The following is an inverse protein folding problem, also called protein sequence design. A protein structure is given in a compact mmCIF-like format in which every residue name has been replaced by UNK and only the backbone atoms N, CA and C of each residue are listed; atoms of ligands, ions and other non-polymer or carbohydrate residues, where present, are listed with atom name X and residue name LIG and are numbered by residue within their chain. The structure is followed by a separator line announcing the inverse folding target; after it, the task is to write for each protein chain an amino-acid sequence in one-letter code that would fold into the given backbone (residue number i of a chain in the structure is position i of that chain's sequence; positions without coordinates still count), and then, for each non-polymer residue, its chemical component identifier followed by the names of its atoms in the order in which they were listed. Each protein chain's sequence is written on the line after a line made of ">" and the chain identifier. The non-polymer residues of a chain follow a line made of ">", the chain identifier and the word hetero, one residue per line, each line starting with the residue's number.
data_IF_156050405143
#
_entry.id   IF_156050405143
#
_cell.length_a   1.000
_cell.length_b   1.000
_cell.length_c   1.000
_cell.angle_alpha   90.00
_cell.angle_beta   90.00
_cell.angle_gamma   90.00
#
_symmetry.space_group_name_H-M   'P 1'
#
loop_
_entity.id
_entity.type
_entity.pdbx_description
1 polymer ?
#
# COMPACT_ATOMS: atom_id res chain seq x y z
N UNK A 1 -14.00 6.68 -3.93
CA UNK A 1 -13.18 5.89 -3.71
C UNK A 1 -11.96 5.28 -2.99
N UNK A 2 -11.75 4.28 -1.93
CA UNK A 2 -11.12 4.41 -0.88
C UNK A 2 -9.84 3.22 -1.59
N UNK A 3 -8.60 3.89 -0.88
CA UNK A 3 -7.39 2.79 -1.02
C UNK A 3 -6.39 2.43 0.22
N UNK A 4 -5.60 2.16 -0.21
CA UNK A 4 -4.59 1.75 1.02
C UNK A 4 -3.05 1.91 0.58
N UNK A 5 -2.64 2.59 1.07
CA UNK A 5 -1.09 3.21 1.19
C UNK A 5 -0.25 2.73 2.16
N UNK A 6 0.48 2.10 1.29
CA UNK A 6 1.87 2.10 2.10
C UNK A 6 2.75 2.89 3.42
N UNK A 7 3.14 3.21 5.00
CA UNK A 7 3.31 4.63 5.30
C UNK A 7 4.53 5.26 4.50
N UNK A 8 5.17 4.70 3.89
CA UNK A 8 6.59 5.53 3.31
C UNK A 8 5.97 6.19 1.75
N UNK A 9 4.72 6.01 1.59
CA UNK A 9 4.05 6.68 0.41
C UNK A 9 4.67 5.97 -0.84
N UNK A 10 4.95 4.38 -1.09
CA UNK A 10 5.56 3.77 -2.33
C UNK A 10 4.47 3.43 -3.38
N UNK A 11 3.14 3.28 -2.79
CA UNK A 11 2.47 2.76 -3.79
C UNK A 11 0.83 2.86 -3.37
N UNK A 12 -0.64 3.03 -3.71
CA UNK A 12 -1.69 2.75 -3.41
C UNK A 12 -2.31 1.51 -3.84
N UNK A 13 -3.00 0.96 -3.23
CA UNK A 13 -4.14 -0.11 -3.48
C UNK A 13 -5.01 -0.38 -3.45
N UNK A 14 -5.78 -1.13 -4.29
CA UNK A 14 -7.26 -1.08 -4.19
C UNK A 14 -8.07 -1.84 -3.06
N UNK A 15 -6.88 -2.94 -2.42
CA UNK A 15 -7.24 -3.65 -1.69
C UNK A 15 -5.97 -3.79 -0.54
N UNK A 16 -6.67 -3.89 0.89
CA UNK A 16 -5.81 -3.96 1.90
C UNK A 16 -4.66 -5.56 2.19
N UNK A 17 -5.37 -6.48 1.65
CA UNK A 17 -4.41 -7.84 1.34
C UNK A 17 -4.02 -8.20 -0.05
N UNK A 18 -3.16 -7.23 -0.43
CA UNK A 18 -2.43 -7.28 -1.44
C UNK A 18 -1.12 -7.62 -0.98
N UNK A 19 -0.58 -8.63 -2.35
CA UNK A 19 0.71 -9.39 -1.57
C UNK A 19 2.01 -8.08 -1.39
N UNK A 20 1.65 -6.94 -2.34
CA UNK A 20 2.59 -6.00 -1.81
C UNK A 20 2.82 -5.42 -0.41
N UNK A 21 1.47 -5.30 -0.19
CA UNK A 21 1.08 -5.18 1.68
C UNK A 21 1.54 -6.28 2.53
N UNK A 22 0.72 -7.39 2.34
CA UNK A 22 0.72 -8.74 3.53
C UNK A 22 2.35 -9.09 3.15
N UNK A 23 3.06 -9.22 1.94
CA UNK A 23 4.86 -9.38 1.89
C UNK A 23 5.54 -9.18 3.08
N UNK A 24 5.86 -7.63 2.78
CA UNK A 24 6.73 -7.04 4.12
C UNK A 24 5.72 -7.18 5.65
N UNK A 25 4.79 -7.33 5.77
CA UNK A 25 4.22 -8.05 7.10
C UNK A 25 4.08 -9.25 7.08
N UNK A 26 4.54 -10.07 6.18
CA UNK A 26 4.94 -11.33 7.01
C UNK A 26 6.43 -11.27 7.20
N UNK A 27 7.21 -11.10 6.17
CA UNK A 27 8.58 -11.08 6.38
C UNK A 27 9.26 -10.18 8.09
N UNK A 28 8.49 -9.25 8.10
CA UNK A 28 8.34 -8.43 9.47
C UNK A 28 8.09 -9.40 10.67
N UNK A 29 6.94 -10.15 10.77
CA UNK A 29 6.73 -11.12 11.54
C UNK A 29 7.87 -12.17 11.69
N UNK A 30 8.44 -12.81 10.68
CA UNK A 30 9.21 -13.54 10.53
C UNK A 30 10.73 -13.07 10.73
N UNK A 31 10.85 -11.79 10.58
CA UNK A 31 12.23 -11.50 11.36
C UNK A 31 12.13 -10.36 12.60
N UNK A 32 11.24 -10.20 13.04
CA UNK A 32 11.57 -9.80 14.36
C UNK A 32 11.02 -8.38 14.25
N UNK A 33 10.53 -7.85 13.32
CA UNK A 33 10.61 -6.38 13.08
C UNK A 33 9.02 -6.04 12.66
N UNK A 34 8.65 -4.20 12.87
CA UNK A 34 7.45 -4.19 12.79
C UNK A 34 7.11 -3.10 11.74
N UNK A 35 6.13 -3.85 10.65
CA UNK A 35 6.25 -3.35 9.65
C UNK A 35 4.65 -1.93 9.76
N UNK A 36 4.62 -1.04 9.61
CA UNK A 36 3.67 -0.39 9.93
C UNK A 36 2.76 -0.61 9.01
N UNK A 37 0.99 -0.71 9.53
CA UNK A 37 0.11 -0.75 8.38
C UNK A 37 0.17 -0.22 7.31
N UNK A 38 -1.11 -0.40 6.55
CA UNK A 38 -1.07 0.54 5.63
C UNK A 38 -2.41 1.56 6.27
N UNK A 39 -2.35 2.54 5.39
CA UNK A 39 -2.60 4.09 6.01
C UNK A 39 -4.19 3.52 4.75
N UNK A 40 -5.10 3.92 5.61
CA UNK A 40 -6.72 4.09 4.68
C UNK A 40 -7.16 5.52 3.94
N UNK A 41 -7.29 5.84 2.86
CA UNK A 41 -7.44 6.96 2.70
C UNK A 41 -8.09 7.22 1.07
N UNK A 42 -8.60 8.58 0.74
CA UNK A 42 -9.52 8.02 -0.78
C UNK A 42 -8.18 8.39 -1.59
N UNK A 43 -8.87 7.88 -2.64
CA UNK A 43 -7.89 8.04 -3.90
C UNK A 43 -7.40 9.45 -4.17
N UNK A 44 -8.15 10.13 -4.14
CA UNK A 44 -7.96 11.81 -4.15
C UNK A 44 -6.60 12.55 -3.44
N UNK A 45 -7.18 11.77 -1.95
CA UNK A 45 -6.12 12.01 -0.91
C UNK A 45 -4.06 11.21 -1.88
N UNK A 46 -4.22 10.11 -1.80
CA UNK A 46 -3.76 9.40 -2.08
C UNK A 46 -2.40 9.97 -3.36
N UNK A 47 -3.60 10.13 -3.99
CA UNK A 47 -3.18 10.97 -5.78
C UNK A 47 -2.18 12.38 -5.44
N UNK A 48 -2.91 12.86 -4.32
CA UNK A 48 -2.27 14.58 -3.80
C UNK A 48 -1.39 14.21 -2.93
N UNK A 49 -1.26 13.11 -2.27
CA UNK A 49 0.54 13.01 -1.45
C UNK A 49 1.58 13.05 -2.31
N UNK A 50 2.35 12.27 -1.11
CA UNK A 50 3.93 12.65 -2.17
C UNK A 50 3.74 11.27 -3.39
N UNK A 51 4.93 11.24 -4.27
CA UNK A 51 4.85 10.69 -5.49
C UNK A 51 4.48 8.96 -5.51
N UNK A 52 2.95 8.80 -4.81
CA UNK A 52 2.43 7.43 -4.88
C UNK A 52 2.18 6.54 -5.40
N UNK A 53 2.40 6.30 -6.00
CA UNK A 53 2.27 5.12 -7.93
C UNK A 53 0.84 4.20 -7.54
N UNK A 54 0.08 4.11 -8.51
CA UNK A 54 -0.73 3.16 -8.30
C UNK A 54 -0.19 1.83 -8.24
N UNK A 55 -0.10 0.64 -7.37
CA UNK A 55 0.23 -0.60 -7.23
C UNK A 55 -0.19 -1.29 -8.71
N UNK A 56 0.58 -2.08 -9.53
CA UNK A 56 0.70 -2.49 -10.72
C UNK A 56 0.14 -3.61 -10.41
N UNK A 57 -0.26 -4.82 -9.23
CA UNK A 57 -0.43 -5.58 -9.32
C UNK A 57 -2.06 -5.29 -8.91
N UNK A 58 -2.69 -3.95 -8.28
CA UNK A 58 -4.17 -3.74 -7.76
C UNK A 58 -4.65 -2.80 -8.98
N UNK A 59 -4.02 -2.08 -9.79
CA UNK A 59 -4.36 -1.49 -10.89
C UNK A 59 -3.32 -1.61 -11.98
N UNK A 60 -3.79 -2.76 -12.71
CA UNK A 60 -2.80 -3.08 -14.45
C UNK A 60 -3.37 -1.70 -14.92
N UNK A 61 -2.69 -1.55 -15.65
CA UNK A 61 -2.81 -0.44 -17.03
C UNK A 61 -3.38 -1.36 -18.04
N UNK A 62 -4.31 -1.62 -18.16
CA UNK A 62 -4.69 -2.03 -19.86
C UNK A 62 -4.33 -1.77 -20.93
#
# INVERSE_FOLDING_TARGET
>A
MQVYVTQRGDAYHSRSDCSRITGPQRAGASRGYVVHPPREMSLAEAQAWKPVKPCPLCWTVA
#
